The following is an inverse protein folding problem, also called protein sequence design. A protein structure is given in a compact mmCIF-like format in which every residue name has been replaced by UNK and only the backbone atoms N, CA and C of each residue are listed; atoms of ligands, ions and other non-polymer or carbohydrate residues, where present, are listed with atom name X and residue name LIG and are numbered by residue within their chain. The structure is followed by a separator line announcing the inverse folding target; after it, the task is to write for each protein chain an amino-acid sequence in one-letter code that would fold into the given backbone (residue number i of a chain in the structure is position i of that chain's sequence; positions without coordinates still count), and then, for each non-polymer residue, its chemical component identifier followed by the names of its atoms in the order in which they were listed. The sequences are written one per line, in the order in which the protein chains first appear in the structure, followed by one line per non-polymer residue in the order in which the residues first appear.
data_IF_124569570999
#
_entry.id   IF_124569570999
#
_cell.length_a   1.000
_cell.length_b   1.000
_cell.length_c   1.000
_cell.angle_alpha   90.00
_cell.angle_beta   90.00
_cell.angle_gamma   90.00
#
_symmetry.space_group_name_H-M   'P 1'
#
loop_
_entity.id
_entity.type
_entity.pdbx_description
1 polymer ?
#
# COMPACT_ATOMS: atom_id res chain seq x y z
N UNK A 1 15.59 -1.86 5.17
CA UNK A 1 14.56 -1.06 5.34
C UNK A 1 13.58 -1.58 6.39
N UNK A 2 13.22 -0.95 7.24
CA UNK A 2 12.05 -1.84 8.28
C UNK A 2 10.51 -1.51 7.71
N UNK A 3 9.54 -2.40 8.33
CA UNK A 3 8.46 -2.50 7.83
C UNK A 3 7.49 -0.96 7.67
N UNK A 4 8.20 -0.43 8.67
CA UNK A 4 7.42 1.29 9.15
C UNK A 4 7.97 2.36 8.01
N UNK A 5 9.21 1.93 7.41
CA UNK A 5 9.90 2.91 6.75
C UNK A 5 9.26 2.46 5.28
N UNK A 6 8.74 1.42 4.59
CA UNK A 6 7.58 0.89 3.99
C UNK A 6 6.48 1.83 3.89
N UNK A 7 5.67 1.77 5.00
CA UNK A 7 4.71 2.77 5.47
C UNK A 7 4.80 3.98 5.53
N UNK A 8 5.71 4.80 5.92
CA UNK A 8 5.80 6.09 5.61
C UNK A 8 6.04 6.23 4.32
N UNK A 9 6.99 5.67 3.45
CA UNK A 9 7.17 6.08 1.69
C UNK A 9 5.76 5.69 1.31
N UNK A 10 4.64 4.91 1.32
CA UNK A 10 3.76 4.43 0.92
C UNK A 10 2.84 6.15 0.99
N UNK A 11 2.79 5.95 2.53
CA UNK A 11 1.65 7.41 2.85
C UNK A 11 1.94 8.53 2.40
N UNK A 12 3.53 8.94 2.32
CA UNK A 12 3.71 10.44 1.84
C UNK A 12 3.78 9.89 0.49
N UNK A 13 3.88 9.25 -0.66
CA UNK A 13 3.05 8.62 -1.76
C UNK A 13 1.85 9.07 -1.99
N UNK A 14 1.17 8.32 -1.34
CA UNK A 14 -0.53 8.45 -1.71
C UNK A 14 -0.80 10.43 -1.43
N UNK A 15 0.27 10.81 -0.33
CA UNK A 15 -0.72 12.16 -0.33
C UNK A 15 -0.09 13.33 -1.34
N UNK A 16 1.34 13.10 -1.97
CA UNK A 16 1.86 13.57 -3.01
C UNK A 16 1.05 13.32 -4.12
N UNK A 17 0.43 12.61 -4.70
CA UNK A 17 -1.02 11.97 -5.62
C UNK A 17 0.21 12.27 -6.86
N UNK A 18 0.78 12.41 -7.44
CA UNK A 18 1.90 12.87 -8.28
C UNK A 18 2.62 11.54 -9.22
N UNK A 19 2.89 11.62 -10.57
CA UNK A 19 3.18 10.14 -11.34
C UNK A 19 5.24 9.62 -10.61
N UNK A 20 5.19 10.93 -10.39
CA UNK A 20 6.78 10.57 -9.40
C UNK A 20 6.87 10.05 -8.11
N UNK A 21 5.73 10.26 -7.39
CA UNK A 21 5.05 9.53 -6.18
C UNK A 21 4.92 8.14 -6.08
N UNK A 22 4.30 7.91 -7.22
CA UNK A 22 3.55 6.71 -8.28
C UNK A 22 4.80 5.56 -8.43
N UNK A 23 5.58 6.22 -8.89
CA UNK A 23 6.68 5.27 -9.78
C UNK A 23 7.32 4.70 -8.69
N UNK A 24 8.38 5.91 -6.91
CA UNK A 24 8.59 5.63 -6.44
C UNK A 24 7.83 4.38 -5.58
N UNK A 25 6.74 4.68 -5.39
CA UNK A 25 6.05 4.13 -4.87
C UNK A 25 6.01 2.26 -4.98
N UNK A 26 5.56 2.12 -6.63
CA UNK A 26 5.68 1.31 -7.31
C UNK A 26 7.28 0.46 -7.27
N UNK A 27 8.26 0.87 -7.61
CA UNK A 27 9.82 0.46 -7.37
C UNK A 27 9.67 0.22 -5.60
N UNK A 28 9.59 0.71 -4.81
CA UNK A 28 9.12 0.08 -3.68
C UNK A 28 8.39 -1.07 -2.80
N UNK A 29 7.19 -0.78 -3.41
CA UNK A 29 6.65 -1.99 -3.35
C UNK A 29 6.95 -3.50 -4.05
N UNK A 30 7.79 -3.33 -5.33
CA UNK A 30 8.40 -4.20 -5.63
C UNK A 30 9.79 -5.07 -4.68
N UNK A 31 10.17 -4.27 -3.92
CA UNK A 31 11.40 -4.29 -3.19
C UNK A 31 11.10 -4.89 -1.51
N UNK A 32 9.28 -5.14 -1.70
CA UNK A 32 8.83 -5.31 -0.38
C UNK A 32 9.34 -7.14 0.07
N UNK A 33 9.61 -7.34 0.96
CA UNK A 33 9.60 -8.62 1.44
C UNK A 33 8.45 -9.36 1.61
N UNK A 34 8.14 -9.86 1.40
CA UNK A 34 6.98 -11.36 0.95
C UNK A 34 6.49 -11.20 2.60
N UNK A 35 6.92 -11.22 3.73
CA UNK A 35 6.64 -11.36 5.20
C UNK A 35 5.94 -10.07 5.66
N UNK A 36 6.33 -9.04 4.69
CA UNK A 36 5.55 -7.20 5.10
C UNK A 36 4.38 -7.11 4.50
N UNK A 37 3.97 -8.15 3.45
CA UNK A 37 2.59 -8.10 3.04
C UNK A 37 1.72 -8.79 4.30
N UNK A 38 2.11 -9.98 5.37
CA UNK A 38 1.57 -9.91 6.42
C UNK A 38 1.45 -9.12 7.25
N UNK A 39 1.95 -7.92 7.26
CA UNK A 39 1.72 -6.59 8.72
C UNK A 39 0.60 -5.73 7.58
N UNK A 40 -0.64 -5.51 8.74
CA UNK A 40 -1.59 -4.87 7.78
C UNK A 40 -1.18 -3.93 8.35
N UNK A 41 -0.05 -2.64 9.06
CA UNK A 41 0.41 -1.16 8.75
C UNK A 41 0.70 -1.19 7.25
N UNK A 42 1.83 -1.86 6.92
CA UNK A 42 2.76 -1.70 5.68
C UNK A 42 1.58 -1.85 4.59
N UNK A 43 0.78 -3.01 4.23
CA UNK A 43 0.07 -3.37 3.20
C UNK A 43 -1.10 -2.49 3.00
N UNK A 44 -1.99 -1.99 4.12
CA UNK A 44 -2.98 -0.91 4.16
C UNK A 44 -2.43 0.42 3.59
N UNK A 45 -1.30 0.82 3.99
CA UNK A 45 -0.62 1.93 3.63
C UNK A 45 -0.31 1.85 2.15
N UNK A 46 0.29 0.57 1.98
CA UNK A 46 0.42 0.28 0.08
C UNK A 46 -1.29 0.04 -0.47
N UNK A 47 -1.78 -0.72 -0.23
CA UNK A 47 -2.99 -0.24 -0.81
C UNK A 47 -3.71 0.86 -0.64
N UNK A 48 -3.51 2.12 0.27
CA UNK A 48 -3.91 3.50 0.28
C UNK A 48 -3.33 4.18 -1.00
N UNK A 49 -2.35 3.78 -0.72
CA UNK A 49 -1.26 4.75 -2.17
C UNK A 49 -1.85 4.20 -3.49
N UNK A 50 -2.24 2.69 -3.71
CA UNK A 50 -2.19 2.46 -4.98
C UNK A 50 -3.94 2.59 -5.11
N UNK A 51 -4.91 3.35 -4.78
CA UNK A 51 -6.30 3.31 -4.68
C UNK A 51 -6.07 4.37 -5.17
N UNK A 52 -5.59 5.84 -4.42
CA UNK A 52 -5.32 7.01 -5.18
C UNK A 52 -5.10 7.47 -5.79
N UNK A 53 -3.97 5.78 -6.85
CA UNK A 53 -3.14 6.21 -7.83
C UNK A 53 -4.28 5.82 -8.90
N UNK A 54 -5.06 4.91 -8.57
CA UNK A 54 -6.38 4.63 -9.34
C UNK A 54 -5.59 3.39 -9.72
N UNK A 55 -4.35 2.50 -9.26
CA UNK A 55 -4.50 1.42 -9.64
C UNK A 55 -5.28 0.51 -8.71
N UNK A 56 -6.19 0.10 -9.13
CA UNK A 56 -7.50 -1.09 -8.11
C UNK A 56 -6.93 -2.32 -8.42
N UNK A 57 -6.24 -2.66 -9.55
CA UNK A 57 -5.91 -3.55 -9.77
C UNK A 57 -4.73 -4.29 -8.76
N UNK A 58 -3.34 -3.54 -8.32
CA UNK A 58 -2.74 -4.01 -7.67
C UNK A 58 -3.33 -3.96 -5.86
N UNK A 59 -3.85 -2.99 -6.04
CA UNK A 59 -4.35 -2.52 -4.43
C UNK A 59 -4.92 -3.72 -4.23
N UNK A 60 -6.28 -4.78 -5.21
CA UNK A 60 -7.02 -5.47 -4.97
C UNK A 60 -5.95 -6.75 -4.89
N UNK A 61 -5.04 -7.28 -5.48
CA UNK A 61 -3.73 -8.21 -5.41
C UNK A 61 -3.00 -8.10 -4.12
N UNK A 62 -2.74 -7.08 -3.19
CA UNK A 62 -2.09 -6.78 -1.85
C UNK A 62 -3.39 -7.05 -0.88
N UNK A 63 -4.45 -6.61 -0.66
CA UNK A 63 -5.65 -7.22 0.11
C UNK A 63 -5.69 -8.68 0.00
N UNK A 64 -5.77 -9.43 -1.16
CA UNK A 64 -6.06 -10.25 -1.21
C UNK A 64 -4.81 -11.66 -1.03
N UNK A 65 -3.72 -11.06 -0.81
CA UNK A 65 -2.74 -11.53 -0.23
C UNK A 65 -2.26 -11.39 1.44
N UNK A 66 -3.49 -10.56 2.04
CA UNK A 66 -3.24 -10.53 3.91
C UNK A 66 -3.84 -11.45 4.37
N UNK A 67 -3.64 -12.73 4.67
CA UNK A 67 -4.12 -13.44 5.36
C UNK A 67 -5.20 -13.37 6.77
N UNK A 68 -4.90 -12.16 7.33
CA UNK A 68 -5.81 -11.33 8.16
C UNK A 68 -5.78 -10.01 8.50
N UNK A 69 -7.57 -9.90 7.57
CA UNK A 69 -7.77 -8.39 7.30
C UNK A 69 -8.52 -8.05 8.51
N UNK A 70 -7.75 -6.50 8.95
CA UNK A 70 -8.68 -5.71 9.79
C UNK A 70 -10.12 -4.45 9.40
N UNK A 71 -10.75 -4.18 9.77
CA UNK A 71 -11.57 -2.80 9.86
C UNK A 71 -10.28 -1.89 8.80
N UNK A 72 -9.47 -1.42 8.94
CA UNK A 72 -8.72 -0.70 8.47
C UNK A 72 -8.41 -0.91 6.76
N UNK A 73 -8.16 -2.52 6.61
CA UNK A 73 -7.69 -3.25 5.09
C UNK A 73 -8.70 -3.05 4.53
N UNK A 74 -10.56 -3.31 5.03
CA UNK A 74 -11.04 -3.18 4.20
C UNK A 74 -11.60 -1.86 3.92
N UNK A 75 -11.27 -0.84 4.74
CA UNK A 75 -11.42 0.44 4.75
C UNK A 75 -10.60 1.25 3.71
N UNK A 76 -9.44 0.77 3.65
CA UNK A 76 -8.20 1.46 2.61
C UNK A 76 -8.66 0.98 1.05
N UNK A 77 -9.38 -0.17 1.13
CA UNK A 77 -9.79 -0.55 -0.38
C UNK A 77 -11.15 -0.18 -0.55
N UNK A 78 -12.16 0.41 0.22
CA UNK A 78 -13.08 0.94 -0.21
C UNK A 78 -12.79 2.97 0.07
N UNK A 79 -12.08 2.79 0.30
CA UNK A 79 -12.50 4.70 0.57
C UNK A 79 -11.23 5.51 -0.46
N UNK A 80 -10.24 4.67 -0.47
CA UNK A 80 -9.09 5.09 -1.29
C UNK A 80 -9.07 7.05 -0.93
N UNK A 81 -8.24 7.32 0.42
CA UNK A 81 -8.98 8.63 1.25
C UNK A 81 -7.60 9.49 1.24
#
# INVERSE_FOLDING_TARGET
LTNVIYAIVFNACAKLCNERAMKIGKELLAKMPENYRNNNITSNSAIDMLMKFGDVENAERIFRSIKTKDIITYNAMVKGD
#
